data_IF_476749653934
#
_entry.id   IF_476749653934
#
_cell.length_a   1.000
_cell.length_b   1.000
_cell.length_c   1.000
_cell.angle_alpha   90.00
_cell.angle_beta   90.00
_cell.angle_gamma   90.00
#
_symmetry.space_group_name_H-M   'P 1'
#
loop_
_entity.id
_entity.type
_entity.pdbx_description
1 polymer ?
#
# COMPACT_ATOMS: atom_id res chain seq x y z
N UNK A 1 -15.39 -6.55 -22.44
CA UNK A 1 -15.08 -6.02 -21.08
C UNK A 1 -13.47 -5.31 -21.26
N UNK A 2 -12.39 -5.54 -20.86
CA UNK A 2 -11.51 -4.40 -20.19
C UNK A 2 -10.76 -4.08 -21.17
N UNK A 3 -10.93 -4.39 -22.64
CA UNK A 3 -9.91 -3.70 -23.39
C UNK A 3 -10.50 -2.70 -24.16
N UNK A 4 -12.17 -2.65 -23.88
CA UNK A 4 -12.74 -1.30 -24.91
C UNK A 4 -12.41 -0.26 -23.93
N UNK A 5 -12.99 -0.41 -22.86
CA UNK A 5 -12.64 1.07 -22.09
C UNK A 5 -11.03 1.18 -21.78
N UNK A 6 -10.21 0.65 -21.91
CA UNK A 6 -8.56 1.06 -22.70
C UNK A 6 -9.05 1.58 -23.58
N UNK A 7 -8.84 0.98 -24.84
CA UNK A 7 -9.15 1.78 -26.25
C UNK A 7 -9.44 2.66 -26.38
N UNK A 8 -10.80 2.99 -25.27
CA UNK A 8 -11.68 4.33 -25.32
C UNK A 8 -10.56 5.64 -24.82
N UNK A 9 -10.29 5.08 -23.16
CA UNK A 9 -9.50 5.92 -22.94
C UNK A 9 -8.04 6.83 -23.70
N UNK A 10 -7.38 5.65 -24.29
CA UNK A 10 -6.17 5.79 -25.10
C UNK A 10 -7.05 7.00 -26.41
N UNK A 11 -8.39 6.19 -26.86
CA UNK A 11 -8.39 7.38 -28.12
C UNK A 11 -8.93 8.94 -27.67
N UNK A 12 -9.63 8.93 -26.54
CA UNK A 12 -9.38 10.39 -25.51
C UNK A 12 -8.19 11.44 -25.88
N UNK A 13 -7.58 10.28 -25.04
CA UNK A 13 -6.30 11.04 -24.32
C UNK A 13 -5.72 11.06 -25.86
N UNK A 14 -5.65 11.01 -26.77
CA UNK A 14 -5.04 11.20 -28.36
C UNK A 14 -5.43 12.30 -28.94
N UNK A 15 -6.76 12.29 -29.21
CA UNK A 15 -7.41 13.15 -29.39
C UNK A 15 -7.74 14.58 -28.74
N UNK A 16 -7.65 14.56 -27.59
CA UNK A 16 -7.17 15.87 -26.80
C UNK A 16 -5.56 16.33 -26.96
N UNK A 17 -4.96 15.42 -26.87
CA UNK A 17 -3.19 15.82 -27.38
C UNK A 17 -3.64 16.61 -29.11
N UNK A 18 -3.89 16.28 -29.56
CA UNK A 18 -3.96 16.46 -31.12
C UNK A 18 -4.72 17.54 -31.24
N UNK A 19 -5.83 17.85 -30.63
CA UNK A 19 -5.81 19.54 -29.86
C UNK A 19 -5.33 20.29 -29.46
N UNK A 20 -4.50 20.22 -28.76
CA UNK A 20 -3.56 20.87 -27.76
C UNK A 20 -2.45 21.26 -29.29
N UNK A 21 -2.10 20.10 -29.86
CA UNK A 21 -0.31 20.03 -30.74
C UNK A 21 -0.96 21.36 -31.68
N UNK A 22 -2.14 21.86 -31.79
CA UNK A 22 -2.72 22.61 -33.09
C UNK A 22 -2.10 21.93 -34.37
N UNK A 23 -1.90 21.13 -34.67
CA UNK A 23 -1.78 20.42 -35.99
C UNK A 23 -3.13 20.68 -36.85
N UNK A 24 -2.97 21.03 -38.11
CA UNK A 24 -4.44 21.45 -39.16
C UNK A 24 -5.48 20.17 -39.35
N UNK A 25 -6.36 20.21 -38.05
CA UNK A 25 -7.07 19.29 -37.23
C UNK A 25 -7.88 19.00 -38.48
N UNK A 26 -8.63 19.48 -39.18
CA UNK A 26 -9.55 19.03 -40.17
C UNK A 26 -8.60 17.93 -41.68
N UNK A 27 -7.89 18.15 -42.08
CA UNK A 27 -6.96 17.80 -43.13
C UNK A 27 -6.04 16.36 -42.74
N UNK A 28 -5.31 16.60 -41.46
CA UNK A 28 -4.60 15.40 -41.25
C UNK A 28 -5.09 14.00 -41.02
N UNK A 29 -4.83 13.10 -41.60
CA UNK A 29 -5.13 11.62 -41.52
C UNK A 29 -5.08 11.05 -39.89
N UNK A 30 -4.22 11.46 -39.11
CA UNK A 30 -4.07 11.22 -37.86
C UNK A 30 -5.60 11.56 -36.90
N UNK A 31 -5.90 12.83 -37.05
CA UNK A 31 -6.81 13.24 -36.70
C UNK A 31 -8.08 11.98 -36.89
N UNK A 32 -8.57 11.31 -38.34
CA UNK A 32 -9.40 11.01 -38.64
C UNK A 32 -9.28 9.18 -37.72
N UNK A 33 -7.99 8.93 -37.86
CA UNK A 33 -7.46 7.63 -36.76
C UNK A 33 -7.97 7.77 -35.60
N UNK A 34 -7.53 9.28 -34.79
CA UNK A 34 -7.77 8.77 -33.47
C UNK A 34 -9.58 9.08 -32.79
N UNK A 35 -9.77 9.79 -34.15
CA UNK A 35 -11.28 9.71 -34.11
C UNK A 35 -11.98 8.06 -34.00
N UNK A 36 -12.25 7.83 -35.29
CA UNK A 36 -12.08 5.97 -35.34
C UNK A 36 -11.33 5.69 -34.19
N UNK A 37 -10.83 5.53 -33.64
CA UNK A 37 -10.26 5.01 -32.01
C UNK A 37 -11.43 5.34 -31.33
N UNK A 38 -11.38 6.46 -30.68
CA UNK A 38 -12.58 6.69 -29.85
C UNK A 38 -14.17 6.15 -30.19
N UNK A 39 -14.27 6.14 -31.36
CA UNK A 39 -15.64 5.26 -32.25
C UNK A 39 -15.56 3.87 -31.93
N UNK A 40 -14.14 3.34 -32.36
CA UNK A 40 -13.89 2.17 -31.93
C UNK A 40 -13.97 1.46 -31.10
N UNK A 41 -13.88 2.51 -29.82
CA UNK A 41 -13.66 2.01 -28.75
C UNK A 41 -14.75 1.78 -27.51
N UNK A 42 -15.89 3.08 -27.97
CA UNK A 42 -17.10 3.21 -27.67
C UNK A 42 -17.65 1.89 -28.48
N UNK A 43 -17.76 1.85 -29.48
CA UNK A 43 -18.48 0.58 -30.29
C UNK A 43 -17.88 -1.20 -29.33
N UNK A 44 -16.74 -0.76 -29.28
CA UNK A 44 -16.19 -2.17 -28.77
C UNK A 44 -16.73 -1.98 -27.14
N UNK A 45 -16.58 -1.28 -26.76
CA UNK A 45 -17.74 -1.21 -25.18
C UNK A 45 -18.97 -1.56 -24.94
N UNK A 46 -19.91 -0.80 -25.85
CA UNK A 46 -21.08 -1.18 -26.33
C UNK A 46 -21.22 -3.01 -26.08
N UNK A 47 -20.61 -3.39 -27.89
CA UNK A 47 -20.25 -5.01 -28.43
C UNK A 47 -20.15 -5.55 -27.64
N UNK A 48 -19.21 -5.56 -26.55
CA UNK A 48 -18.83 -6.25 -26.02
C UNK A 48 -18.75 -6.89 -24.39
N UNK A 49 -20.01 -6.10 -24.41
CA UNK A 49 -20.65 -6.31 -22.73
C UNK A 49 -22.29 -5.89 -22.57
N UNK A 50 -23.01 -5.22 -24.04
CA UNK A 50 -24.36 -4.56 -23.67
C UNK A 50 -24.47 -3.36 -23.25
N UNK A 51 -25.75 -2.82 -23.67
CA UNK A 51 -25.89 -1.48 -23.17
C UNK A 51 -26.03 -1.14 -21.65
N UNK A 52 -26.34 -2.50 -21.02
CA UNK A 52 -26.83 -2.25 -19.25
C UNK A 52 -25.42 -1.71 -18.64
N UNK A 53 -23.91 -3.21 -19.04
CA UNK A 53 -22.85 -2.95 -18.42
C UNK A 53 -21.60 -1.59 -19.11
N UNK A 54 -21.81 -1.22 -20.05
CA UNK A 54 -21.15 0.00 -20.84
C UNK A 54 -21.28 1.05 -19.90
N UNK A 55 -22.19 1.67 -19.39
CA UNK A 55 -22.43 2.73 -18.62
C UNK A 55 -21.50 2.08 -17.24
N UNK A 56 -21.48 1.37 -16.68
CA UNK A 56 -21.19 0.51 -15.21
C UNK A 56 -19.21 0.91 -15.72
N UNK A 57 -18.83 0.20 -17.11
CA UNK A 57 -17.49 0.65 -17.30
C UNK A 57 -17.18 1.80 -17.60
N UNK A 58 -18.11 2.85 -17.90
CA UNK A 58 -17.28 4.47 -18.10
C UNK A 58 -17.03 4.80 -16.28
N UNK A 59 -18.28 4.35 -15.38
CA UNK A 59 -17.88 4.86 -14.51
C UNK A 59 -16.78 4.25 -13.55
N UNK A 60 -16.40 3.07 -14.09
CA UNK A 60 -14.84 2.50 -13.57
C UNK A 60 -13.88 2.95 -14.16
N UNK A 61 -13.75 3.94 -15.41
CA UNK A 61 -12.56 4.31 -15.82
C UNK A 61 -12.63 5.65 -15.13
N UNK A 62 -13.51 6.20 -14.94
CA UNK A 62 -13.13 7.41 -14.10
C UNK A 62 -12.91 7.31 -12.60
N UNK A 63 -13.37 6.37 -12.11
CA UNK A 63 -12.76 5.86 -10.66
C UNK A 63 -11.30 5.27 -10.75
N UNK A 64 -10.87 4.48 -11.81
CA UNK A 64 -9.59 4.24 -12.06
C UNK A 64 -8.67 6.06 -11.92
N UNK A 65 -8.96 6.56 -13.19
CA UNK A 65 -8.37 8.13 -13.53
C UNK A 65 -7.89 8.64 -11.82
N UNK A 66 -9.29 8.75 -11.32
CA UNK A 66 -9.49 9.61 -10.05
C UNK A 66 -8.59 8.73 -9.21
N UNK A 67 -8.27 8.17 -8.61
CA UNK A 67 -7.59 7.35 -7.85
C UNK A 67 -5.90 7.59 -8.41
N UNK A 68 -6.04 7.60 -9.65
CA UNK A 68 -4.69 7.73 -9.98
C UNK A 68 -3.96 8.81 -9.73
N UNK A 69 -5.04 10.13 -10.39
CA UNK A 69 -4.68 11.69 -10.22
C UNK A 69 -3.87 11.74 -8.61
N UNK A 70 -4.53 11.40 -7.93
CA UNK A 70 -3.90 11.86 -6.30
C UNK A 70 -2.82 11.48 -6.68
N UNK A 71 -1.91 10.33 -6.86
CA UNK A 71 -0.44 10.49 -6.97
C UNK A 71 0.69 10.79 -8.32
N UNK A 72 -0.20 11.24 -9.16
CA UNK A 72 0.25 12.04 -10.14
C UNK A 72 -0.20 13.99 -9.60
N UNK A 73 -0.65 14.12 -8.50
CA UNK A 73 -0.95 15.74 -8.20
C UNK A 73 0.63 15.67 -6.75
N UNK A 74 0.56 14.44 -6.14
CA UNK A 74 1.86 14.35 -5.21
C UNK A 74 2.78 14.49 -5.71
N UNK A 75 2.96 14.04 -6.95
CA UNK A 75 4.42 14.04 -7.37
C UNK A 75 4.50 14.83 -7.78
N UNK A 76 3.61 15.77 -9.18
CA UNK A 76 3.37 17.44 -9.27
C UNK A 76 4.06 18.60 -8.29
N UNK A 77 3.30 17.92 -7.17
CA UNK A 77 3.86 18.97 -5.79
C UNK A 77 5.24 18.84 -5.47
N UNK A 78 5.70 17.79 -5.61
CA UNK A 78 7.38 18.04 -5.05
C UNK A 78 8.72 18.50 -6.31
N UNK A 79 7.62 18.32 -7.56
CA UNK A 79 8.67 18.89 -8.72
C UNK A 79 8.31 20.23 -8.49
N UNK A 80 7.35 20.86 -8.41
CA UNK A 80 6.87 22.02 -7.97
C UNK A 80 8.15 22.70 -6.85
N UNK A 81 7.88 22.20 -5.98
CA UNK A 81 8.55 22.64 -4.57
C UNK A 81 9.96 22.74 -5.04
N UNK A 82 10.72 21.81 -5.68
CA UNK A 82 12.49 21.46 -6.09
C UNK A 82 12.25 23.03 -7.03
N UNK A 83 11.71 22.97 -8.38
CA UNK A 83 11.74 24.18 -9.07
C UNK A 83 11.62 25.28 -8.09
N UNK A 84 11.32 25.68 -7.15
CA UNK A 84 10.73 26.94 -6.55
C UNK A 84 12.42 26.97 -5.42
N UNK A 85 12.61 25.72 -4.95
CA UNK A 85 14.05 25.92 -4.21
C UNK A 85 14.97 26.04 -5.14
N UNK A 86 15.50 25.51 -6.11
CA UNK A 86 16.51 25.75 -6.83
C UNK A 86 16.09 27.01 -7.81
N UNK A 87 15.20 27.54 -7.85
CA UNK A 87 15.33 29.22 -8.60
C UNK A 87 15.56 30.02 -7.44
N UNK A 88 15.12 30.12 -5.99
CA UNK A 88 15.37 30.94 -5.36
C UNK A 88 17.07 30.82 -5.20
N UNK A 89 17.19 29.79 -4.85
CA UNK A 89 19.16 29.26 -4.40
C UNK A 89 19.63 30.01 -5.60
N UNK A 90 19.85 29.41 -6.96
CA UNK A 90 20.51 30.15 -8.16
C UNK A 90 20.26 31.51 -8.60
N UNK A 91 19.01 32.55 -7.96
CA UNK A 91 19.09 33.80 -7.86
C UNK A 91 20.03 33.99 -6.82
N UNK A 92 19.75 33.58 -5.28
CA UNK A 92 20.82 33.94 -4.64
C UNK A 92 22.34 34.13 -5.31
N UNK A 93 22.70 33.11 -5.49
CA UNK A 93 24.07 32.50 -6.02
C UNK A 93 24.63 33.89 -7.54
N UNK A 94 23.35 34.30 -8.05
CA UNK A 94 23.62 35.12 -8.97
C UNK A 94 23.96 36.68 -8.58
N UNK A 95 23.31 36.80 -7.78
CA UNK A 95 23.47 38.58 -7.17
C UNK A 95 24.68 38.81 -6.35
N UNK A 96 25.61 37.78 -6.13
CA UNK A 96 27.08 38.29 -5.51
C UNK A 96 27.68 37.32 -4.72
N UNK A 97 29.40 37.22 -4.79
CA UNK A 97 29.78 36.48 -3.89
C UNK A 97 29.46 35.63 -2.20
N UNK A 98 29.54 36.19 -1.71
CA UNK A 98 28.52 36.57 -0.38
C UNK A 98 27.93 35.17 -0.17
N UNK A 99 26.65 35.76 -1.12
CA UNK A 99 25.66 35.63 -0.92
C UNK A 99 25.59 33.52 -1.56
N UNK A 100 26.75 32.50 -2.14
CA UNK A 100 26.55 31.64 -3.07
C UNK A 100 27.08 30.75 -1.75
N UNK A 101 27.23 31.00 -0.25
CA UNK A 101 27.41 30.28 0.54
C UNK A 101 25.71 29.91 0.86
N UNK A 102 25.15 30.98 0.80
CA UNK A 102 23.46 31.42 1.35
C UNK A 102 22.71 30.51 0.52
N UNK A 103 23.05 30.75 -0.58
CA UNK A 103 22.04 29.61 -1.74
C UNK A 103 22.67 28.49 -1.99
N UNK A 104 23.67 27.46 -1.75
CA UNK A 104 24.23 26.46 -1.10
C UNK A 104 23.53 26.01 -0.02
N UNK A 105 23.64 26.52 0.82
CA UNK A 105 22.97 26.16 2.27
C UNK A 105 21.28 26.02 1.86
N UNK A 106 20.95 27.10 1.48
CA UNK A 106 19.31 26.85 1.05
C UNK A 106 19.46 25.73 -0.08
N UNK A 107 19.41 25.41 -0.54
CA UNK A 107 19.80 24.07 -1.96
C UNK A 107 19.58 22.92 -1.02
N UNK A 108 20.96 22.86 -0.47
CA UNK A 108 20.92 21.25 0.54
C UNK A 108 19.47 21.42 1.50
N UNK A 109 19.27 22.37 2.14
CA UNK A 109 18.53 22.01 3.27
C UNK A 109 17.12 21.74 2.83
N UNK A 110 16.14 22.68 1.78
CA UNK A 110 16.04 23.07 0.78
C UNK A 110 15.31 21.48 0.14
N UNK A 111 16.32 21.08 -0.69
CA UNK A 111 16.27 19.80 -1.33
C UNK A 111 16.12 18.39 -0.58
N UNK A 112 17.08 18.13 0.69
CA UNK A 112 16.78 17.42 1.74
C UNK A 112 15.26 17.79 2.22
N UNK A 113 14.42 18.59 2.38
CA UNK A 113 13.07 18.47 3.11
C UNK A 113 12.21 18.19 2.10
N UNK A 114 11.92 18.83 0.88
CA UNK A 114 10.93 18.66 -0.43
C UNK A 114 11.28 16.56 -0.57
N UNK A 115 12.72 15.89 -0.61
CA UNK A 115 12.94 14.51 -0.37
C UNK A 115 12.37 13.62 0.99
N UNK A 116 12.76 14.11 1.79
CA UNK A 116 11.62 13.95 2.95
C UNK A 116 10.01 13.82 3.04
N UNK A 117 9.56 14.79 2.45
CA UNK A 117 8.54 15.72 2.34
C UNK A 117 7.69 14.21 1.48
N UNK A 118 8.39 14.42 0.29
CA UNK A 118 7.67 13.49 -0.96
C UNK A 118 7.99 12.10 -0.76
N UNK A 119 8.42 11.83 0.31
CA UNK A 119 8.00 10.15 1.21
C UNK A 119 7.71 9.94 2.22
N UNK A 120 7.21 10.83 2.68
CA UNK A 120 6.18 10.85 3.64
C UNK A 120 4.75 10.91 3.61
N UNK A 121 4.18 12.22 2.54
CA UNK A 121 3.27 11.81 1.83
C UNK A 121 2.42 11.33 1.22
N UNK A 122 2.79 10.11 0.40
CA UNK A 122 2.39 9.05 -0.45
C UNK A 122 1.86 7.68 1.02
N UNK A 123 2.87 7.61 1.89
CA UNK A 123 2.77 7.51 2.97
C UNK A 123 1.43 7.16 4.14
N UNK A 124 1.54 8.78 4.44
CA UNK A 124 -0.04 8.45 5.03
C UNK A 124 -1.35 8.63 4.11
N UNK A 125 -1.45 9.05 2.81
CA UNK A 125 -2.44 8.94 2.43
C UNK A 125 -2.66 7.48 1.69
N UNK A 126 -1.29 6.79 1.19
CA UNK A 126 -1.42 4.50 1.36
C UNK A 126 -2.11 4.29 2.64
N UNK A 127 -1.86 4.54 3.86
CA UNK A 127 -2.03 3.97 5.24
C UNK A 127 -3.57 4.59 5.43
N UNK A 128 -3.81 5.71 5.03
CA UNK A 128 -5.72 6.13 5.20
C UNK A 128 -6.61 5.25 4.05
N UNK A 129 -6.11 4.56 3.08
CA UNK A 129 -6.62 3.69 1.93
C UNK A 129 -6.39 2.50 2.99
N UNK A 130 -5.25 1.70 3.38
CA UNK A 130 -5.08 0.57 3.86
C UNK A 130 -5.90 0.57 5.05
N UNK A 131 -5.95 1.71 6.05
CA UNK A 131 -6.57 1.58 7.17
C UNK A 131 -8.13 1.50 6.91
N UNK A 132 -9.03 2.40 6.27
CA UNK A 132 -10.26 2.49 5.73
C UNK A 132 -11.07 1.60 4.79
N UNK A 133 -9.94 0.82 3.51
CA UNK A 133 -10.89 0.18 2.83
C UNK A 133 -10.46 -1.14 2.97
N UNK A 134 -9.46 -1.59 3.59
CA UNK A 134 -8.76 -2.93 3.98
C UNK A 134 -9.71 -3.71 5.58
N UNK A 135 -9.41 -2.61 6.38
CA UNK A 135 -9.89 -3.03 7.75
C UNK A 135 -11.51 -3.37 7.85
N UNK A 136 -11.80 -2.42 6.88
CA UNK A 136 -13.77 -2.56 7.25
C UNK A 136 -14.20 -3.73 6.40
N UNK A 137 -13.17 -4.43 5.98
CA UNK A 137 -13.37 -5.46 4.71
C UNK A 137 -13.13 -6.98 5.29
N UNK A 138 -12.15 -7.04 6.36
CA UNK A 138 -11.18 -7.78 6.82
C UNK A 138 -11.44 -7.99 8.13
N UNK A 139 -12.20 -6.98 8.78
CA UNK A 139 -12.24 -7.28 10.55
C UNK A 139 -13.50 -6.96 10.79
N UNK A 140 -14.08 -8.39 10.79
CA UNK A 140 -15.09 -8.99 11.09
C UNK A 140 -15.29 -8.56 12.84
N UNK A 141 -15.70 -7.96 13.35
CA UNK A 141 -15.57 -7.02 14.47
C UNK A 141 -16.38 -7.72 16.00
N UNK A 142 -16.29 -9.66 15.55
CA UNK A 142 -17.47 -10.49 16.19
C UNK A 142 -15.71 -11.74 16.20
N UNK A 143 -14.73 -11.54 16.51
CA UNK A 143 -13.93 -12.49 16.94
C UNK A 143 -13.89 -12.65 18.96
N UNK A 144 -14.23 -13.59 19.40
CA UNK A 144 -14.37 -13.78 20.98
C UNK A 144 -13.01 -13.53 21.57
N UNK A 145 -12.56 -12.13 22.93
CA UNK A 145 -11.27 -12.44 22.97
C UNK A 145 -10.98 -13.65 23.74
N UNK A 146 -9.45 -14.02 23.29
CA UNK A 146 -9.34 -15.49 24.17
C UNK A 146 -8.76 -15.35 25.61
N UNK A 147 -10.13 -15.81 25.97
CA UNK A 147 -9.81 -16.60 28.08
C UNK A 147 -9.07 -17.65 27.88
N UNK A 148 -7.73 -17.41 28.19
CA UNK A 148 -6.91 -18.74 28.73
C UNK A 148 -7.69 -19.73 29.76
N UNK A 149 -7.41 -20.77 29.27
CA UNK A 149 -8.20 -21.54 30.19
C UNK A 149 -7.81 -21.77 31.81
N UNK A 150 -8.63 -21.21 32.55
CA UNK A 150 -8.31 -20.90 34.59
C UNK A 150 -7.62 -22.66 34.57
N UNK A 151 -7.79 -22.99 34.01
CA UNK A 151 -7.05 -24.22 35.45
C UNK A 151 -6.15 -23.88 36.72
N UNK A 152 -6.78 -24.15 37.98
CA UNK A 152 -5.89 -23.95 39.05
C UNK A 152 -4.61 -24.61 38.58
N UNK A 153 -3.64 -23.83 38.79
CA UNK A 153 -2.10 -24.01 38.89
C UNK A 153 -2.08 -25.33 40.58
N UNK A 154 -2.16 -26.80 40.48
CA UNK A 154 -1.85 -27.28 41.26
C UNK A 154 -0.26 -27.93 41.64
N UNK A 155 0.34 -27.82 39.95
CA UNK A 155 1.49 -28.24 39.83
C UNK A 155 2.74 -27.12 39.58
N UNK A 156 2.90 -25.98 39.72
CA UNK A 156 4.17 -24.93 39.73
C UNK A 156 4.22 -24.56 41.04
N UNK A 157 5.10 -25.06 41.63
CA UNK A 157 5.87 -24.70 43.12
C UNK A 157 6.65 -23.25 42.37
N UNK A 158 5.88 -22.04 42.76
CA UNK A 158 6.81 -20.88 42.81
C UNK A 158 8.21 -21.31 43.69
N UNK A 159 9.34 -21.56 42.98
CA UNK A 159 10.78 -22.03 43.55
C UNK A 159 10.84 -20.80 43.95
N UNK A 160 10.86 -20.35 45.64
CA UNK A 160 11.90 -19.09 46.21
C UNK A 160 13.19 -19.43 46.17
N UNK A 161 13.85 -18.35 45.37
CA UNK A 161 15.12 -17.99 45.10
C UNK A 161 16.55 -18.15 46.05
N UNK A 162 15.61 -19.50 46.96
CA UNK A 162 16.80 -19.50 48.12
C UNK A 162 16.94 -21.01 48.37
N UNK A 163 16.47 -22.31 47.31
CA UNK A 163 16.62 -23.73 47.56
C UNK A 163 17.45 -24.31 46.99
N UNK A 164 18.67 -23.70 45.46
CA UNK A 164 19.56 -23.85 44.68
C UNK A 164 21.29 -24.12 45.30
N UNK A 165 21.11 -22.83 46.36
CA UNK A 165 22.71 -22.27 46.71
C UNK A 165 23.48 -23.41 47.67
N UNK A 166 22.18 -24.00 48.52
CA UNK A 166 22.59 -24.46 50.21
C UNK A 166 22.88 -26.05 49.96
N UNK A 167 24.20 -26.37 50.15
CA UNK A 167 24.60 -27.39 51.07
C UNK A 167 23.62 -28.35 50.58
N UNK A 168 24.72 -29.68 50.07
CA UNK A 168 25.31 -30.66 50.44
C UNK A 168 25.42 -30.91 51.56
N UNK A 169 25.70 -32.17 51.92
CA UNK A 169 25.56 -33.17 53.62
C UNK A 169 24.31 -33.71 53.44
N UNK A 170 24.32 -35.20 53.67
CA UNK A 170 23.08 -36.29 54.54
C UNK A 170 22.17 -36.86 53.51
N UNK A 171 22.31 -37.80 53.01
CA UNK A 171 23.00 -39.51 53.26
C UNK A 171 21.30 -40.27 53.54
N UNK A 172 21.52 -41.06 53.37
CA UNK A 172 20.41 -42.24 53.69
C UNK A 172 18.85 -42.01 52.69
N UNK A 173 18.18 -43.14 52.96
CA UNK A 173 18.91 -44.44 51.85
C UNK A 173 17.75 -45.39 51.40
N UNK A 174 17.74 -46.80 51.17
CA UNK A 174 16.62 -47.94 51.13
C UNK A 174 15.31 -47.34 49.95
N UNK A 175 14.82 -48.15 48.78
CA UNK A 175 15.16 -49.12 48.49
C UNK A 175 14.70 -49.85 47.29
N UNK A 176 15.12 -50.75 46.41
CA UNK A 176 14.41 -51.20 45.52
C UNK A 176 13.19 -52.05 45.42
N UNK A 177 13.11 -52.42 43.70
CA UNK A 177 11.12 -52.95 43.78
C UNK A 177 11.27 -54.14 43.10
N UNK A 178 10.27 -54.73 42.90
CA UNK A 178 9.44 -56.22 42.15
C UNK A 178 8.48 -56.24 42.68
N UNK A 179 7.23 -57.15 41.79
CA UNK A 179 7.40 -57.58 40.28
C UNK A 179 5.81 -57.64 39.50
N UNK A 180 5.45 -58.11 38.21
CA UNK A 180 4.52 -57.47 37.77
C UNK A 180 3.34 -59.19 37.95
N UNK A 181 2.30 -58.77 37.37
CA UNK A 181 1.37 -60.05 36.68
C UNK A 181 0.35 -59.49 35.97
N UNK A 182 0.07 -59.90 34.53
CA UNK A 182 -0.16 -61.13 33.72
C UNK A 182 -2.05 -61.06 34.20
N UNK A 183 -2.23 -61.02 33.36
CA UNK A 183 -3.23 -61.77 32.30
C UNK A 183 -4.28 -60.52 31.55
N UNK A 184 -5.09 -61.77 30.31
CA UNK A 184 -5.34 -61.23 29.05
C UNK A 184 -6.85 -61.01 28.60
N UNK A 185 -7.41 -61.22 27.61
CA UNK A 185 -8.87 -60.25 27.59
C UNK A 185 -9.57 -61.07 26.60
N UNK A 186 -10.59 -61.09 26.01
CA UNK A 186 -11.54 -59.66 25.32
C UNK A 186 -13.16 -60.33 25.07
N UNK A 187 -13.90 -59.26 25.10
CA UNK A 187 -14.85 -59.14 24.54
C UNK A 187 -16.39 -60.01 25.06
N UNK A 188 -17.40 -60.01 24.29
CA UNK A 188 -18.62 -59.33 24.56
C UNK A 188 -20.10 -59.62 24.87
N UNK A 189 -21.28 -58.75 25.17
CA UNK A 189 -22.40 -59.34 25.05
C UNK A 189 -23.42 -58.17 25.80
#
# INVERSE_FOLDING_TARGET
AKVGGIVFAWGIAFLGLSVIYKTDTFSHPLFILYLAAVIGGLVLMVAGEGIQTGVMGLIEVVSHILSYTRLVGILLASVILASVINFISFHLIHHGSFLIAVGLLVLIIGQSFNVILGVFEPGIQGARLIFVEYFSKFYTGNGRPFRPFGGKRTHTTAAPPEATAASAVGTSAVGGPFIPSSDAPPLPA
#
